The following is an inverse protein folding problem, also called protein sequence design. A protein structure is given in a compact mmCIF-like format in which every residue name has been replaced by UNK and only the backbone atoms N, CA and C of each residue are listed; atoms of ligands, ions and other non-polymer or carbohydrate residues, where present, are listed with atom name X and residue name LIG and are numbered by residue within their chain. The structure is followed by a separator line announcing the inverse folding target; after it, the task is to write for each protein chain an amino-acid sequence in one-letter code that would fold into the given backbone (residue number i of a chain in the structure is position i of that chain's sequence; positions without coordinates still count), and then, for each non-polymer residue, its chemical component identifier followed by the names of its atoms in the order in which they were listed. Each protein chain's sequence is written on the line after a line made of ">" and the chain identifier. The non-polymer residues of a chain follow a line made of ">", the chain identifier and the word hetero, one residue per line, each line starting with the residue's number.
data_IF_702458479200
#
_entry.id   IF_702458479200
#
_cell.length_a   1.000
_cell.length_b   1.000
_cell.length_c   1.000
_cell.angle_alpha   90.00
_cell.angle_beta   90.00
_cell.angle_gamma   90.00
#
_symmetry.space_group_name_H-M   'P 1'
#
loop_
_entity.id
_entity.type
_entity.pdbx_description
1 polymer ?
#
# COMPACT_ATOMS: atom_id res chain seq x y z
N UNK A 1 -7.81 -34.95 15.61
CA UNK A 1 -6.24 -34.81 15.43
C UNK A 1 -6.34 -33.39 14.96
N UNK A 2 -5.64 -32.70 15.93
CA UNK A 2 -5.27 -31.32 15.27
C UNK A 2 -4.10 -31.10 15.10
N UNK A 3 -4.05 -30.80 13.30
CA UNK A 3 -2.96 -30.52 12.63
C UNK A 3 -2.20 -29.42 13.51
N UNK A 4 -1.06 -29.30 14.10
CA UNK A 4 -0.20 -28.57 14.06
C UNK A 4 0.43 -27.88 13.00
N UNK A 5 -0.19 -26.36 13.08
CA UNK A 5 -0.36 -25.57 11.86
C UNK A 5 1.47 -25.10 11.63
N UNK A 6 2.44 -25.79 11.03
CA UNK A 6 4.13 -25.89 11.11
C UNK A 6 3.99 -25.03 9.86
N UNK A 7 4.80 -23.96 9.57
CA UNK A 7 5.40 -23.44 7.65
C UNK A 7 6.12 -25.01 7.31
N UNK A 8 5.88 -25.09 6.10
CA UNK A 8 6.18 -26.43 5.13
C UNK A 8 7.27 -26.17 5.40
N UNK A 9 8.18 -27.05 5.10
CA UNK A 9 9.80 -27.21 4.94
C UNK A 9 10.48 -26.19 3.66
N UNK A 10 10.04 -26.67 2.58
CA UNK A 10 9.69 -26.05 1.61
C UNK A 10 9.94 -24.44 1.48
N UNK A 11 8.73 -24.04 2.18
CA UNK A 11 8.92 -22.58 2.76
C UNK A 11 9.67 -22.29 2.95
N UNK A 12 10.46 -22.91 4.32
CA UNK A 12 11.50 -22.34 5.42
C UNK A 12 13.00 -22.55 4.08
N UNK A 13 12.94 -23.38 3.24
CA UNK A 13 14.25 -23.13 2.38
C UNK A 13 14.01 -22.51 1.09
N UNK A 14 12.62 -21.88 1.00
CA UNK A 14 12.51 -20.65 -0.10
C UNK A 14 13.28 -19.44 0.82
N UNK A 15 12.22 -19.46 1.85
CA UNK A 15 12.79 -18.09 2.70
C UNK A 15 14.14 -17.61 2.93
N UNK A 16 14.96 -19.05 3.60
CA UNK A 16 16.48 -18.84 3.45
C UNK A 16 17.16 -18.50 2.23
N UNK A 17 16.42 -19.26 1.38
CA UNK A 17 16.98 -18.93 -0.18
C UNK A 17 16.99 -17.41 -0.60
N UNK A 18 15.82 -16.42 -0.64
CA UNK A 18 15.36 -15.44 -0.62
C UNK A 18 15.93 -14.42 0.47
N UNK A 19 15.89 -14.80 1.22
CA UNK A 19 16.42 -13.49 1.99
C UNK A 19 17.82 -13.80 2.52
N UNK A 20 18.84 -14.83 2.59
CA UNK A 20 19.91 -15.35 2.89
C UNK A 20 19.99 -15.44 4.36
N UNK A 21 18.90 -15.98 5.03
CA UNK A 21 18.81 -15.82 6.52
C UNK A 21 18.41 -17.27 6.63
N UNK A 22 19.05 -18.24 7.53
CA UNK A 22 18.47 -19.44 8.01
C UNK A 22 17.64 -19.42 8.95
N UNK A 23 17.04 -18.21 10.03
CA UNK A 23 16.22 -18.45 10.93
C UNK A 23 15.07 -18.03 10.51
N UNK A 24 14.12 -18.80 10.40
CA UNK A 24 12.97 -18.70 9.87
C UNK A 24 12.45 -17.59 10.13
N UNK A 25 11.88 -17.06 11.65
CA UNK A 25 11.23 -15.92 12.02
C UNK A 25 11.72 -14.53 11.54
N UNK A 26 13.41 -14.46 11.43
CA UNK A 26 13.98 -13.63 10.84
C UNK A 26 13.33 -13.32 9.36
N UNK A 27 13.85 -14.37 8.88
CA UNK A 27 13.66 -14.41 7.35
C UNK A 27 11.83 -13.97 7.10
N UNK A 28 11.24 -14.23 7.72
CA UNK A 28 9.64 -13.88 7.71
C UNK A 28 9.79 -12.53 7.60
N UNK A 29 10.32 -11.83 8.53
CA UNK A 29 9.99 -10.34 8.84
C UNK A 29 10.86 -9.64 7.88
N UNK A 30 11.97 -10.29 7.09
CA UNK A 30 12.54 -9.52 6.12
C UNK A 30 11.36 -9.52 4.68
N UNK A 31 11.10 -10.66 4.33
CA UNK A 31 10.22 -10.77 3.65
C UNK A 31 8.92 -10.39 3.79
N UNK A 32 8.40 -9.81 4.62
CA UNK A 32 7.12 -8.97 5.29
C UNK A 32 7.54 -7.53 4.93
N UNK A 33 9.02 -7.13 5.20
CA UNK A 33 9.11 -5.87 5.49
C UNK A 33 9.26 -5.32 3.68
N UNK A 34 9.80 -6.05 3.16
CA UNK A 34 9.99 -6.19 1.52
C UNK A 34 8.35 -6.15 1.05
N UNK A 35 7.52 -6.51 1.55
CA UNK A 35 6.71 -6.94 0.65
C UNK A 35 5.70 -5.35 0.74
N UNK A 36 5.83 -5.06 2.32
CA UNK A 36 4.98 -3.72 2.36
C UNK A 36 5.66 -2.67 2.23
N UNK A 37 6.74 -2.55 1.97
CA UNK A 37 8.01 -1.32 1.44
C UNK A 37 7.31 -1.44 -0.51
N UNK A 38 7.45 -2.30 -0.93
CA UNK A 38 7.39 -3.00 -2.43
C UNK A 38 5.56 -1.82 -2.66
N UNK A 39 4.72 -2.69 -1.26
CA UNK A 39 3.38 -2.50 -1.66
C UNK A 39 3.19 -0.73 -1.33
N UNK A 40 3.96 0.08 -0.37
CA UNK A 40 3.81 1.76 -0.21
C UNK A 40 4.55 2.15 -1.39
N UNK A 41 5.81 1.65 -2.07
CA UNK A 41 6.40 2.52 -3.36
C UNK A 41 5.03 2.53 -4.28
N UNK A 42 4.93 1.09 -4.58
CA UNK A 42 3.45 1.37 -5.86
C UNK A 42 2.36 2.12 -5.41
N UNK A 43 1.69 2.23 -4.23
CA UNK A 43 0.38 3.34 -3.77
C UNK A 43 0.88 4.63 -3.69
N UNK A 44 2.02 4.91 -3.36
CA UNK A 44 2.98 6.31 -3.89
C UNK A 44 2.93 6.49 -5.28
N UNK A 45 3.59 5.73 -5.97
CA UNK A 45 3.55 6.14 -7.50
C UNK A 45 2.14 6.11 -8.30
N UNK A 46 1.17 5.64 -7.47
CA UNK A 46 -0.38 6.20 -8.27
C UNK A 46 -0.80 7.17 -7.65
N UNK A 47 -0.70 7.36 -6.29
CA UNK A 47 -1.00 8.93 -5.52
C UNK A 47 -0.04 9.58 -6.70
N UNK A 48 1.01 9.73 -7.07
CA UNK A 48 1.75 10.80 -7.96
C UNK A 48 0.82 10.67 -8.61
N UNK A 49 0.64 10.13 -9.64
CA UNK A 49 0.09 10.06 -10.98
C UNK A 49 -1.17 11.14 -10.73
N UNK A 50 -2.21 10.86 -10.07
CA UNK A 50 -3.35 11.76 -9.35
C UNK A 50 -2.68 13.22 -9.07
N UNK A 51 -1.78 13.28 -8.48
CA UNK A 51 -0.75 14.68 -8.13
C UNK A 51 -0.34 15.44 -9.11
N UNK A 52 -0.32 14.89 -9.98
CA UNK A 52 0.36 15.23 -11.43
C UNK A 52 -0.70 15.28 -12.50
N UNK A 53 -1.74 14.86 -12.18
CA UNK A 53 -2.75 15.32 -13.22
C UNK A 53 -3.54 16.65 -12.35
N UNK A 54 -4.29 16.77 -11.47
CA UNK A 54 -4.97 17.71 -10.69
C UNK A 54 -3.76 18.70 -10.14
N UNK A 55 -2.68 18.54 -9.94
CA UNK A 55 -1.89 19.45 -9.77
C UNK A 55 -1.53 20.30 -8.51
N UNK A 56 -1.81 19.28 -7.60
CA UNK A 56 -2.62 19.36 -6.31
C UNK A 56 -2.24 18.60 -5.77
N UNK A 57 -2.17 17.91 -4.47
CA UNK A 57 -2.26 17.35 -3.31
C UNK A 57 -3.80 16.08 -3.15
N UNK A 58 -3.44 15.25 -2.62
CA UNK A 58 -5.79 14.95 -2.16
C UNK A 58 -6.06 15.35 -1.38
N UNK A 59 -5.41 16.31 -0.39
CA UNK A 59 -6.13 17.39 0.82
C UNK A 59 -7.04 18.56 0.16
N UNK A 60 -5.90 19.34 -0.63
CA UNK A 60 -6.46 20.27 -1.31
C UNK A 60 -7.48 19.95 -2.22
N UNK A 61 -7.58 18.85 -3.14
CA UNK A 61 -8.13 18.16 -4.24
C UNK A 61 -9.91 18.08 -3.50
N UNK A 62 -9.43 17.10 -2.57
CA UNK A 62 -10.79 17.03 -1.83
C UNK A 62 -11.51 18.01 -1.13
N UNK A 63 -10.67 19.65 -0.57
CA UNK A 63 -11.60 20.53 -0.15
C UNK A 63 -12.23 21.67 -1.73
N UNK A 64 -11.76 21.34 -2.50
CA UNK A 64 -12.14 22.09 -3.80
C UNK A 64 -12.97 21.17 -4.39
N UNK A 65 -12.99 19.73 -4.30
CA UNK A 65 -13.98 18.67 -4.56
C UNK A 65 -15.29 19.59 -3.38
N UNK A 66 -15.37 19.10 -2.48
CA UNK A 66 -16.32 19.40 -1.55
C UNK A 66 -16.73 20.63 -1.40
N UNK A 67 -16.14 22.11 -1.86
CA UNK A 67 -16.63 23.35 -2.20
C UNK A 67 -17.48 23.94 -3.46
N UNK A 68 -17.01 22.63 -4.54
CA UNK A 68 -17.78 22.70 -5.70
C UNK A 68 -16.78 23.55 -6.69
N UNK A 69 -15.88 23.94 -6.60
CA UNK A 69 -15.05 24.65 -7.25
C UNK A 69 -13.99 23.77 -7.83
N UNK A 70 -14.16 22.60 -8.53
CA UNK A 70 -13.94 21.62 -9.74
C UNK A 70 -14.39 21.80 -11.36
N UNK A 71 -13.78 22.48 -12.07
CA UNK A 71 -14.67 22.53 -13.57
C UNK A 71 -14.98 20.68 -13.66
N UNK A 72 -16.41 20.79 -14.11
CA UNK A 72 -16.93 19.06 -13.95
C UNK A 72 -16.65 18.40 -13.10
N UNK A 73 -16.98 18.80 -11.91
CA UNK A 73 -17.14 18.26 -10.32
C UNK A 73 -18.19 16.80 -10.42
N UNK A 74 -19.16 16.59 -11.28
CA UNK A 74 -20.06 15.85 -11.78
C UNK A 74 -19.91 14.82 -13.36
N UNK A 75 -18.68 14.96 -13.88
CA UNK A 75 -18.38 13.77 -14.79
C UNK A 75 -18.02 12.86 -13.83
N UNK A 76 -18.46 11.52 -14.33
CA UNK A 76 -17.99 9.93 -14.01
C UNK A 76 -16.60 9.75 -14.01
N UNK A 77 -15.83 10.61 -14.92
CA UNK A 77 -14.42 10.31 -15.04
C UNK A 77 -13.75 10.98 -13.43
N UNK A 78 -13.97 12.68 -12.96
CA UNK A 78 -13.66 13.19 -11.49
C UNK A 78 -14.28 12.28 -10.65
N UNK A 79 -15.23 11.85 -10.28
CA UNK A 79 -15.74 11.02 -9.25
C UNK A 79 -14.99 9.28 -9.29
N UNK A 80 -14.84 8.83 -9.74
CA UNK A 80 -14.07 7.84 -10.22
C UNK A 80 -12.68 8.07 -9.81
N UNK A 81 -12.21 9.29 -10.08
CA UNK A 81 -10.38 9.42 -9.78
C UNK A 81 -10.62 9.81 -8.03
N UNK A 82 -11.74 10.60 -7.55
CA UNK A 82 -11.82 10.76 -6.06
C UNK A 82 -11.83 9.75 -5.46
N UNK A 83 -12.80 8.61 -5.75
CA UNK A 83 -13.06 7.28 -4.91
C UNK A 83 -11.81 6.40 -5.07
N UNK A 84 -10.61 6.29 -6.24
CA UNK A 84 -9.36 6.08 -6.50
C UNK A 84 -8.88 6.37 -5.28
N UNK A 85 -8.20 7.62 -5.87
CA UNK A 85 -7.38 8.35 -4.65
C UNK A 85 -7.86 8.66 -3.56
N UNK A 86 -8.95 8.59 -2.95
CA UNK A 86 -8.96 7.99 -1.11
C UNK A 86 -9.17 6.64 -0.54
N UNK A 87 -9.24 5.79 -1.81
CA UNK A 87 -8.86 4.45 -1.72
C UNK A 87 -7.45 4.07 -1.21
N UNK A 88 -6.53 4.93 -2.45
CA UNK A 88 -4.93 4.80 -2.39
C UNK A 88 -4.58 5.22 -1.11
N UNK A 89 -5.05 6.67 -0.74
CA UNK A 89 -4.91 7.18 0.67
C UNK A 89 -4.86 6.88 1.61
N UNK A 90 -5.98 5.98 2.50
CA UNK A 90 -6.75 5.02 3.08
C UNK A 90 -5.56 3.49 3.10
N UNK A 91 -5.22 3.31 1.89
CA UNK A 91 -4.14 1.95 1.71
C UNK A 91 -2.69 2.42 2.21
N UNK A 92 -2.76 3.55 2.08
CA UNK A 92 -1.37 3.90 2.15
C UNK A 92 -1.31 3.83 3.58
N UNK A 93 -2.11 4.93 4.26
CA UNK A 93 -1.99 4.78 5.94
C UNK A 93 -1.95 3.30 6.68
N UNK A 94 -2.82 2.60 5.90
CA UNK A 94 -2.53 1.35 6.36
C UNK A 94 -1.34 0.50 6.43
N UNK A 95 -0.90 0.72 5.12
CA UNK A 95 0.54 0.18 5.04
C UNK A 95 1.84 0.63 5.44
N UNK A 96 1.83 1.73 5.99
CA UNK A 96 2.29 2.58 6.93
C UNK A 96 2.03 2.26 8.58
N UNK A 97 0.92 1.78 8.93
CA UNK A 97 0.83 1.38 9.89
C UNK A 97 1.31 0.11 10.36
N UNK A 98 1.42 -0.99 9.46
CA UNK A 98 1.64 -2.51 9.23
C UNK A 98 3.63 -1.63 9.37
N UNK A 99 4.08 -1.15 8.60
CA UNK A 99 5.67 -0.72 8.64
C UNK A 99 5.82 -0.38 9.78
N UNK A 100 5.25 0.32 10.76
CA UNK A 100 5.91 0.65 12.19
C UNK A 100 5.72 -0.86 13.19
N UNK A 101 5.41 -1.70 12.44
CA UNK A 101 5.06 -2.84 13.27
C UNK A 101 6.88 -4.35 12.62
N UNK A 102 6.87 -3.64 11.55
CA UNK A 102 8.12 -4.19 10.87
C UNK A 102 9.92 -3.63 11.03
N UNK A 103 9.42 -2.63 12.03
CA UNK A 103 10.57 -1.54 12.58
C UNK A 103 10.71 -1.82 13.35
#
# INVERSE_FOLDING_TARGET
>A
MKREMGIPKETIKILAEITGEPRVDVAIRMVLRDVVEHRLRNVEEHIKKFEQKYEMDFATFEKTWKAGDIEEKFSYKTEKDYLEWDALITRRKKLQQVAKWLS
#
